data_IF_139910629007
#
_entry.id   IF_139910629007
#
_cell.length_a   1.000
_cell.length_b   1.000
_cell.length_c   1.000
_cell.angle_alpha   90.00
_cell.angle_beta   90.00
_cell.angle_gamma   90.00
#
_symmetry.space_group_name_H-M   'P 1'
#
loop_
_entity.id
_entity.type
_entity.pdbx_description
1 polymer ?
#
# COMPACT_ATOMS: atom_id res chain seq x y z
N UNK A 1 43.60 -24.38 -14.26
CA UNK A 1 44.55 -23.25 -13.57
C UNK A 1 43.23 -22.57 -12.50
N UNK A 2 43.71 -23.12 -11.23
CA UNK A 2 43.30 -22.73 -9.97
C UNK A 2 43.31 -21.52 -9.51
N UNK A 3 42.55 -20.23 -9.08
CA UNK A 3 42.70 -19.31 -8.66
C UNK A 3 42.26 -19.42 -7.43
N UNK A 4 42.97 -19.49 -5.97
CA UNK A 4 42.23 -19.05 -5.08
C UNK A 4 42.24 -17.98 -4.63
N UNK A 5 41.57 -17.22 -3.89
CA UNK A 5 41.75 -15.98 -3.44
C UNK A 5 41.51 -15.50 -1.93
N UNK A 6 42.08 -15.39 -1.25
CA UNK A 6 42.00 -16.07 0.21
C UNK A 6 41.05 -14.42 1.03
N UNK A 7 40.35 -14.89 1.97
CA UNK A 7 39.67 -14.10 3.22
C UNK A 7 40.96 -13.51 3.62
N UNK A 8 40.70 -11.94 3.88
CA UNK A 8 41.10 -11.13 5.05
C UNK A 8 39.91 -10.39 5.62
N UNK A 9 39.61 -10.88 6.71
CA UNK A 9 39.63 -10.15 8.08
C UNK A 9 40.10 -9.25 8.54
N UNK A 10 39.82 -7.57 8.97
CA UNK A 10 40.32 -7.08 9.74
C UNK A 10 39.48 -6.52 11.21
N UNK A 11 39.63 -6.72 12.29
CA UNK A 11 38.53 -5.99 13.23
C UNK A 11 39.90 -5.87 14.26
N UNK A 12 39.73 -4.58 14.60
CA UNK A 12 40.47 -3.98 16.06
C UNK A 12 41.11 -3.01 16.24
N UNK A 13 41.16 -2.03 16.79
CA UNK A 13 42.34 -1.08 17.78
C UNK A 13 41.95 0.38 17.63
N UNK A 14 40.84 0.93 18.64
CA UNK A 14 41.43 1.95 19.26
C UNK A 14 40.51 2.18 20.53
N UNK A 15 41.39 2.09 21.56
CA UNK A 15 41.09 2.01 23.33
C UNK A 15 42.23 3.56 23.51
N UNK A 16 41.69 4.03 24.92
CA UNK A 16 42.47 4.92 24.84
C UNK A 16 41.89 7.21 24.87
N UNK A 17 41.71 7.32 25.78
CA UNK A 17 42.40 8.11 27.28
C UNK A 17 41.22 7.67 28.55
N UNK A 18 41.52 7.31 29.65
CA UNK A 18 40.78 8.18 31.05
C UNK A 18 41.53 9.47 31.29
N UNK A 19 40.61 10.63 31.82
CA UNK A 19 41.21 11.31 32.51
C UNK A 19 40.33 11.96 34.12
N UNK A 20 41.55 11.20 35.15
CA UNK A 20 41.09 11.38 36.10
C UNK A 20 41.39 12.63 36.68
N UNK A 21 40.19 13.16 37.67
CA UNK A 21 40.28 14.67 37.97
C UNK A 21 39.64 13.90 39.69
N UNK A 22 40.77 13.81 40.67
CA UNK A 22 40.31 13.84 41.99
C UNK A 22 40.35 15.25 42.46
N UNK A 23 38.27 15.47 42.85
CA UNK A 23 38.45 16.24 44.29
C UNK A 23 37.82 15.48 45.21
N UNK A 24 38.66 15.94 46.61
CA UNK A 24 38.58 15.44 47.70
C UNK A 24 37.38 15.36 48.10
N UNK A 25 36.72 14.80 49.25
CA UNK A 25 36.03 13.85 50.42
C UNK A 25 35.37 15.89 51.07
N UNK A 26 34.01 15.34 51.05
CA UNK A 26 33.01 15.85 51.95
C UNK A 26 32.14 14.63 52.43
N UNK A 27 32.56 13.56 53.52
CA UNK A 27 31.52 12.80 53.76
C UNK A 27 30.77 13.39 54.53
N UNK A 28 29.13 13.46 54.66
CA UNK A 28 28.09 14.35 55.71
C UNK A 28 26.82 13.01 55.85
N UNK A 29 26.82 12.51 56.63
CA UNK A 29 25.13 11.86 57.06
C UNK A 29 24.24 12.11 56.21
N UNK A 30 23.56 10.83 55.85
CA UNK A 30 21.97 10.17 55.96
C UNK A 30 21.12 10.59 55.32
N UNK A 31 20.82 10.87 54.31
CA UNK A 31 19.11 10.47 54.48
C UNK A 31 18.78 9.38 53.30
N UNK A 32 18.01 8.04 53.59
CA UNK A 32 17.61 7.44 52.29
C UNK A 32 16.65 8.05 51.49
N UNK A 33 16.96 8.40 50.03
CA UNK A 33 16.41 8.40 48.92
C UNK A 33 15.26 7.78 48.54
N UNK A 34 14.21 8.16 48.35
CA UNK A 34 13.13 6.94 47.93
C UNK A 34 13.60 6.40 46.25
N UNK A 35 13.97 5.07 45.86
CA UNK A 35 13.57 4.72 44.59
C UNK A 35 12.92 5.27 44.03
N UNK A 36 13.17 5.98 42.81
CA UNK A 36 12.26 6.44 41.19
C UNK A 36 12.19 5.31 40.96
N UNK A 37 10.85 4.76 41.53
CA UNK A 37 9.68 3.91 40.38
C UNK A 37 9.97 4.25 38.89
N UNK A 38 10.46 3.95 38.03
CA UNK A 38 10.44 3.90 36.89
C UNK A 38 8.97 3.43 36.43
N UNK A 39 8.40 4.50 36.35
CA UNK A 39 7.03 4.44 35.44
C UNK A 39 7.15 3.97 33.92
N UNK A 40 6.91 2.79 33.89
CA UNK A 40 6.27 1.95 32.59
C UNK A 40 5.57 2.83 32.02
N UNK A 41 5.93 3.06 31.01
CA UNK A 41 5.22 4.10 30.21
C UNK A 41 4.45 3.01 29.30
N UNK A 42 3.02 3.23 29.49
CA UNK A 42 2.10 2.33 29.17
C UNK A 42 2.34 2.53 27.82
N UNK A 43 2.69 1.12 27.20
CA UNK A 43 2.50 0.99 25.58
C UNK A 43 1.43 1.12 25.20
N UNK A 44 1.11 2.33 24.56
CA UNK A 44 -0.49 2.80 24.29
C UNK A 44 -0.80 1.28 23.85
N UNK A 45 -2.14 0.99 24.38
CA UNK A 45 -2.65 -0.21 23.43
C UNK A 45 -3.23 -0.52 22.56
N UNK A 46 -2.31 -0.13 21.21
CA UNK A 46 -2.55 -0.51 20.08
C UNK A 46 -4.38 -1.13 19.52
N UNK A 47 -4.88 -0.21 19.30
CA UNK A 47 -6.45 -0.77 18.99
C UNK A 47 -7.02 -1.75 18.54
N UNK A 48 -7.33 -2.58 19.54
CA UNK A 48 -7.39 -4.26 19.22
C UNK A 48 -8.17 -4.02 18.31
N UNK A 49 -8.10 -5.17 17.34
CA UNK A 49 -8.63 -5.13 15.83
C UNK A 49 -9.83 -6.57 16.28
N UNK A 50 -11.10 -6.06 15.71
CA UNK A 50 -12.56 -6.51 16.23
C UNK A 50 -12.11 -8.26 15.36
N UNK A 51 -12.81 -8.93 16.33
CA UNK A 51 -12.55 -10.44 16.62
C UNK A 51 -14.16 -10.66 16.35
N UNK A 52 -14.02 -11.89 15.68
CA UNK A 52 -15.84 -12.32 15.59
C UNK A 52 -16.04 -13.85 15.46
N UNK A 53 -17.08 -14.26 15.50
CA UNK A 53 -17.20 -15.79 15.59
C UNK A 53 -17.54 -16.81 14.34
N UNK A 54 -17.73 -15.73 13.52
CA UNK A 54 -18.30 -16.21 11.85
C UNK A 54 -17.22 -15.36 10.92
N UNK A 55 -16.95 -15.99 9.94
CA UNK A 55 -16.44 -14.83 8.99
C UNK A 55 -17.94 -13.59 8.24
N UNK A 56 -18.93 -14.06 8.56
CA UNK A 56 -19.97 -13.51 7.70
C UNK A 56 -20.22 -12.38 8.86
N UNK A 57 -20.24 -12.31 9.90
CA UNK A 57 -20.07 -11.29 11.17
C UNK A 57 -18.82 -10.45 10.73
N UNK A 58 -17.82 -10.70 10.56
CA UNK A 58 -16.59 -9.63 9.76
C UNK A 58 -17.07 -8.99 8.95
N UNK A 59 -17.71 -10.09 7.64
CA UNK A 59 -18.53 -9.42 6.80
C UNK A 59 -18.82 -8.27 6.63
N UNK A 60 -20.21 -8.54 7.25
CA UNK A 60 -21.40 -7.30 7.63
C UNK A 60 -20.57 -6.38 8.56
N UNK A 61 -19.98 -6.23 9.65
CA UNK A 61 -19.31 -5.27 10.00
C UNK A 61 -18.56 -4.39 9.24
N UNK A 62 -17.50 -4.96 7.64
CA UNK A 62 -17.09 -4.23 7.15
C UNK A 62 -18.01 -3.24 6.25
N UNK A 63 -18.95 -3.97 6.05
CA UNK A 63 -20.13 -3.82 4.65
C UNK A 63 -20.56 -2.59 5.72
N UNK A 64 -20.99 -2.79 6.90
CA UNK A 64 -21.50 -1.55 7.04
C UNK A 64 -21.06 -0.75 7.93
N UNK A 65 -20.16 -0.33 8.19
CA UNK A 65 -19.21 0.51 8.36
C UNK A 65 -18.54 1.32 7.32
N UNK A 66 -18.92 0.28 5.87
CA UNK A 66 -17.97 1.37 4.40
C UNK A 66 -19.07 1.94 4.17
N UNK A 67 -20.81 1.45 4.13
CA UNK A 67 -21.75 1.92 4.02
C UNK A 67 -22.73 3.26 4.75
N UNK A 68 -21.85 3.48 5.62
CA UNK A 68 -21.93 4.52 6.44
C UNK A 68 -21.04 5.93 6.53
N UNK A 69 -19.34 5.23 6.01
CA UNK A 69 -18.43 5.66 6.06
C UNK A 69 -17.74 5.96 7.52
N UNK A 70 -18.01 4.84 7.96
CA UNK A 70 -17.76 5.40 9.87
C UNK A 70 -16.29 4.79 9.75
N UNK A 71 -15.36 5.49 9.87
CA UNK A 71 -13.71 5.32 9.38
C UNK A 71 -13.12 5.05 11.19
N UNK A 72 -13.99 4.72 12.20
CA UNK A 72 -13.66 4.39 13.68
C UNK A 72 -14.05 2.53 13.46
N UNK A 73 -15.25 2.82 13.04
CA UNK A 73 -15.61 0.68 12.54
C UNK A 73 -14.64 0.59 11.83
N UNK A 74 -14.07 1.39 10.57
CA UNK A 74 -13.23 0.57 9.45
C UNK A 74 -12.42 0.05 10.23
N UNK A 75 -11.47 1.08 10.79
CA UNK A 75 -10.14 1.04 11.33
C UNK A 75 -10.23 -0.34 12.59
N UNK A 76 -11.14 -0.14 13.02
CA UNK A 76 -11.91 -1.42 14.37
C UNK A 76 -11.72 -2.68 13.81
N UNK A 77 -12.26 -3.10 12.35
CA UNK A 77 -12.59 -3.76 11.64
C UNK A 77 -11.16 -4.63 11.01
N UNK A 78 -10.87 -3.86 10.13
CA UNK A 78 -9.47 -3.69 9.33
C UNK A 78 -7.92 -3.87 10.56
N UNK A 79 -8.29 -3.42 11.48
CA UNK A 79 -6.98 -2.93 12.41
C UNK A 79 -5.66 -2.90 11.96
N UNK A 80 -4.66 -2.06 13.01
CA UNK A 80 -3.39 -1.37 12.71
C UNK A 80 -3.40 -1.54 11.45
N UNK A 81 -3.11 -2.51 10.80
CA UNK A 81 -2.29 -2.68 9.36
C UNK A 81 -3.52 -2.11 7.74
N UNK A 82 -4.74 -1.52 8.65
CA UNK A 82 -5.67 -1.40 7.48
C UNK A 82 -5.50 0.34 7.57
N UNK A 83 -4.77 1.20 8.52
CA UNK A 83 -5.31 2.43 8.97
C UNK A 83 -5.25 3.40 7.44
N UNK A 84 -4.19 2.88 6.34
CA UNK A 84 -3.85 3.44 5.65
C UNK A 84 -4.71 3.00 4.11
N UNK A 85 -5.47 1.94 3.92
CA UNK A 85 -6.53 1.56 3.31
C UNK A 85 -7.98 2.11 3.63
N UNK A 86 -8.10 2.72 4.94
CA UNK A 86 -9.07 3.22 5.22
C UNK A 86 -9.13 5.15 4.69
N UNK A 87 -8.48 5.91 5.01
CA UNK A 87 -7.88 7.06 5.11
C UNK A 87 -6.73 7.21 4.71
N UNK A 88 -6.86 8.53 3.86
CA UNK A 88 -5.40 8.90 3.10
C UNK A 88 -5.69 10.26 3.11
N UNK A 89 -5.08 11.46 2.75
CA UNK A 89 -4.70 12.95 2.10
C UNK A 89 -6.10 12.89 1.56
N UNK A 90 -6.91 12.29 1.01
CA UNK A 90 -8.23 12.56 0.59
C UNK A 90 -9.27 12.52 0.93
N UNK A 91 -10.13 12.46 1.84
CA UNK A 91 -10.95 12.17 2.56
C UNK A 91 -11.97 11.97 1.88
N UNK A 92 -12.44 12.55 0.61
CA UNK A 92 -13.12 12.67 -0.78
C UNK A 92 -13.60 11.35 -1.27
N UNK A 93 -12.08 10.85 -1.86
CA UNK A 93 -11.75 9.63 -2.61
C UNK A 93 -12.08 8.64 -1.73
N UNK A 94 -11.79 8.78 -0.18
CA UNK A 94 -11.87 7.58 0.99
C UNK A 94 -13.25 7.34 1.00
N UNK A 95 -14.24 8.17 0.92
CA UNK A 95 -15.67 8.33 0.94
C UNK A 95 -16.08 7.43 -0.24
N UNK A 96 -15.80 8.26 -1.10
CA UNK A 96 -16.23 7.53 -2.45
C UNK A 96 -15.88 5.96 -2.71
N UNK A 97 -14.66 5.82 -2.64
CA UNK A 97 -13.78 4.07 -2.16
C UNK A 97 -14.97 3.30 -1.43
N UNK A 98 -14.92 3.90 -0.15
CA UNK A 98 -16.37 2.80 0.37
C UNK A 98 -17.23 3.03 0.11
N UNK A 99 -17.86 3.82 0.01
CA UNK A 99 -19.17 3.87 -0.58
C UNK A 99 -19.80 3.03 -1.89
N UNK A 100 -18.59 3.34 -2.76
CA UNK A 100 -18.49 2.37 -4.23
C UNK A 100 -18.96 1.19 -3.95
N UNK A 101 -17.47 0.39 -3.03
CA UNK A 101 -17.66 -0.78 -2.60
C UNK A 101 -19.26 -1.60 -1.88
N UNK A 102 -18.97 -0.83 -0.67
CA UNK A 102 -20.23 -0.94 -0.28
C UNK A 102 -21.71 -1.49 -1.10
N UNK A 103 -22.00 -0.09 -2.05
CA UNK A 103 -23.05 -0.62 -2.96
C UNK A 103 -22.68 -1.60 -3.90
N UNK A 104 -21.62 -2.03 -4.65
CA UNK A 104 -20.92 -3.33 -5.02
C UNK A 104 -21.57 -4.96 -4.88
N UNK A 105 -21.33 -4.18 -3.05
CA UNK A 105 -21.58 -5.54 -2.01
C UNK A 105 -23.04 -5.76 -1.71
N UNK A 106 -24.38 -4.39 -2.12
CA UNK A 106 -25.17 -4.53 -2.07
C UNK A 106 -26.01 -5.04 -3.28
N UNK A 107 -25.70 -4.77 -4.17
CA UNK A 107 -26.13 -6.03 -5.54
C UNK A 107 -25.56 -7.34 -5.65
N UNK A 108 -24.41 -7.99 -5.17
CA UNK A 108 -24.13 -9.19 -5.03
C UNK A 108 -23.17 -9.21 -3.24
N UNK A 109 -23.05 -10.12 -2.72
CA UNK A 109 -22.21 -10.85 -1.90
C UNK A 109 -21.80 -12.46 -1.73
N UNK A 110 -20.82 -12.66 -1.42
CA UNK A 110 -20.77 -14.07 -0.83
C UNK A 110 -19.72 -14.08 0.25
N UNK A 111 -19.65 -15.52 1.52
CA UNK A 111 -18.70 -15.50 1.84
C UNK A 111 -18.23 -16.96 1.74
N UNK A 112 -17.19 -17.12 0.51
CA UNK A 112 -16.37 -18.32 0.79
C UNK A 112 -15.52 -19.05 1.23
N UNK A 113 -15.39 -19.88 2.06
CA UNK A 113 -14.68 -20.81 3.25
C UNK A 113 -13.22 -21.59 1.78
N UNK A 114 -12.11 -21.56 1.81
CA UNK A 114 -11.24 -21.91 0.91
C UNK A 114 -10.97 -23.61 1.19
N UNK A 115 -11.14 -23.90 0.17
CA UNK A 115 -11.55 -25.91 0.05
C UNK A 115 -9.98 -26.05 0.29
N UNK A 116 -8.86 -25.47 0.56
CA UNK A 116 -7.68 -25.67 1.05
C UNK A 116 -7.27 -25.34 2.40
N UNK A 117 -8.33 -24.54 3.31
CA UNK A 117 -7.88 -24.06 4.35
C UNK A 117 -9.10 -23.48 4.87
N UNK A 118 -9.88 -24.46 5.75
CA UNK A 118 -10.85 -24.05 6.31
C UNK A 118 -11.01 -23.01 7.30
N UNK A 119 -9.41 -22.47 7.92
CA UNK A 119 -9.37 -21.25 8.77
C UNK A 119 -9.17 -19.55 8.00
N UNK A 120 -9.39 -20.36 6.34
CA UNK A 120 -9.62 -19.12 5.68
C UNK A 120 -10.84 -18.62 4.75
N UNK A 121 -11.25 -17.94 4.69
CA UNK A 121 -12.42 -17.04 4.21
C UNK A 121 -12.16 -16.12 3.41
N UNK A 122 -12.72 -15.72 1.83
CA UNK A 122 -12.51 -14.50 0.99
C UNK A 122 -14.44 -13.93 1.17
N UNK A 123 -14.63 -12.92 0.68
CA UNK A 123 -15.45 -12.10 0.51
C UNK A 123 -15.72 -11.65 -1.30
N UNK A 124 -17.01 -12.41 -1.78
CA UNK A 124 -16.61 -11.91 -2.97
C UNK A 124 -18.03 -11.14 -3.24
N UNK A 125 -17.62 -9.86 -4.31
CA UNK A 125 -18.41 -8.91 -3.80
C UNK A 125 -18.70 -8.50 -5.89
N UNK A 126 -19.76 -7.93 -5.73
CA UNK A 126 -20.60 -7.89 -7.18
C UNK A 126 -21.09 -8.90 -8.10
N UNK A 127 -21.88 -8.66 -9.20
CA UNK A 127 -22.06 -9.46 -10.28
C UNK A 127 -20.84 -10.44 -10.99
N UNK A 128 -19.66 -9.58 -10.77
CA UNK A 128 -18.20 -10.37 -10.96
C UNK A 128 -18.00 -11.22 -10.39
N UNK A 129 -18.31 -11.48 -8.94
CA UNK A 129 -17.99 -12.02 -8.01
C UNK A 129 -16.19 -11.68 -7.78
N UNK A 130 -16.39 -10.08 -7.82
CA UNK A 130 -14.84 -10.24 -7.43
C UNK A 130 -14.58 -10.22 -5.64
N UNK A 131 -13.03 -10.94 -6.12
CA UNK A 131 -12.12 -11.50 -4.54
C UNK A 131 -11.86 -10.59 -4.00
N UNK A 132 -12.66 -10.05 -2.54
CA UNK A 132 -12.09 -8.83 -1.68
C UNK A 132 -10.64 -9.44 -1.55
N UNK A 133 -9.41 -8.68 -1.56
CA UNK A 133 -7.84 -9.02 -1.43
C UNK A 133 -7.68 -9.14 -0.20
N UNK A 134 -8.74 -8.89 1.08
CA UNK A 134 -8.08 -8.89 1.93
C UNK A 134 -8.84 -9.78 2.75
N UNK A 135 -8.32 -11.18 3.18
CA UNK A 135 -8.99 -12.52 3.58
C UNK A 135 -9.05 -12.49 4.77
N UNK A 136 -10.55 -13.36 5.00
CA UNK A 136 -10.43 -13.13 6.79
C UNK A 136 -9.97 -14.52 7.03
N UNK A 137 -9.51 -15.05 8.44
CA UNK A 137 -8.76 -16.06 8.72
C UNK A 137 -8.82 -16.00 9.88
N UNK A 138 -9.20 -17.63 10.49
CA UNK A 138 -9.53 -18.04 12.10
C UNK A 138 -8.01 -17.79 12.83
N UNK A 139 -8.15 -17.55 13.62
CA UNK A 139 -7.27 -17.20 14.59
C UNK A 139 -7.06 -17.62 16.09
N UNK A 140 -6.95 -18.43 16.76
CA UNK A 140 -7.80 -19.23 18.06
C UNK A 140 -9.19 -19.13 18.35
N UNK A 141 -9.68 -19.38 17.16
CA UNK A 141 -11.02 -19.95 17.14
C UNK A 141 -11.93 -18.63 16.53
N UNK A 142 -11.41 -17.48 17.15
CA UNK A 142 -11.72 -16.03 16.40
C UNK A 142 -11.49 -16.08 15.03
N UNK A 143 -12.42 -15.59 14.28
CA UNK A 143 -12.04 -14.52 12.60
C UNK A 143 -11.73 -13.04 12.74
N UNK A 144 -10.79 -13.10 11.93
CA UNK A 144 -10.55 -11.21 11.83
C UNK A 144 -10.13 -11.64 9.94
N UNK A 145 -9.78 -10.14 9.82
CA UNK A 145 -9.32 -9.98 8.20
C UNK A 145 -7.75 -9.89 8.45
N UNK A 146 -7.53 -11.13 7.52
CA UNK A 146 -5.79 -10.91 7.39
C UNK A 146 -5.50 -9.66 6.63
N UNK A 147 -5.28 -8.36 7.22
CA UNK A 147 -5.05 -7.22 6.48
C UNK A 147 -3.25 -6.81 5.85
N UNK A 148 -2.33 -7.43 6.89
CA UNK A 148 -1.18 -7.33 6.75
C UNK A 148 -1.02 -7.75 4.75
N UNK A 149 -1.46 -9.17 4.78
CA UNK A 149 -1.20 -9.88 3.59
C UNK A 149 -2.67 -9.28 2.69
N UNK A 150 -3.44 -8.94 2.71
CA UNK A 150 -4.36 -7.83 1.69
C UNK A 150 -3.83 -6.45 1.46
N UNK A 151 -2.94 -5.79 2.32
CA UNK A 151 -1.90 -5.00 2.03
C UNK A 151 -0.89 -5.12 0.90
N UNK A 152 -0.19 -6.22 0.75
CA UNK A 152 0.48 -6.89 -0.01
C UNK A 152 -0.19 -7.39 -1.15
N UNK A 153 -1.48 -7.76 -1.31
CA UNK A 153 -1.85 -8.12 -2.72
C UNK A 153 -3.11 -7.09 -3.25
N UNK A 154 -3.15 -6.04 -2.09
CA UNK A 154 -3.59 -4.76 -3.19
C UNK A 154 -2.20 -3.99 -4.14
N UNK A 155 -1.20 -4.37 -3.18
CA UNK A 155 -0.02 -3.64 -3.65
C UNK A 155 -0.18 -4.30 -5.01
N UNK A 156 0.29 -5.83 -5.06
CA UNK A 156 0.32 -5.83 -6.26
C UNK A 156 -0.91 -5.92 -7.28
N UNK A 157 -1.72 -6.08 -6.77
CA UNK A 157 -3.09 -5.77 -8.04
C UNK A 157 -2.61 -4.47 -8.38
N UNK A 158 -2.46 -3.35 -7.37
CA UNK A 158 -2.20 -2.02 -8.51
C UNK A 158 -1.12 -2.01 -9.41
N UNK A 159 0.41 -2.71 -8.94
CA UNK A 159 1.63 -2.92 -9.80
C UNK A 159 0.79 -3.37 -11.25
N UNK A 160 0.04 -4.75 -11.12
CA UNK A 160 0.00 -5.50 -12.36
C UNK A 160 -1.15 -4.93 -13.17
N UNK A 161 -1.90 -3.83 -12.61
CA UNK A 161 -2.75 -2.67 -13.21
C UNK A 161 -1.73 -2.08 -13.87
N UNK A 162 -0.61 -1.44 -13.52
CA UNK A 162 0.17 -0.25 -14.31
C UNK A 162 0.82 -0.35 -14.85
N UNK A 163 1.39 -2.21 -14.74
CA UNK A 163 1.79 -3.35 -15.73
C UNK A 163 1.37 -2.98 -17.33
N UNK A 164 -0.16 -3.36 -17.11
CA UNK A 164 -0.71 -3.39 -17.54
C UNK A 164 -1.43 -1.97 -18.81
N UNK A 165 -1.45 -1.26 -18.18
CA UNK A 165 -1.47 0.20 -18.72
C UNK A 165 -0.19 0.59 -19.15
N UNK A 166 0.94 0.47 -18.78
CA UNK A 166 2.27 0.76 -19.76
C UNK A 166 2.06 -0.32 -20.55
N UNK A 167 1.45 -1.39 -21.29
CA UNK A 167 1.76 -1.98 -22.55
C UNK A 167 0.35 -1.42 -22.98
N UNK A 168 -0.42 -1.02 -22.95
CA UNK A 168 -1.73 -0.62 -23.25
C UNK A 168 -0.95 1.14 -24.13
N UNK A 169 -0.29 1.52 -23.41
CA UNK A 169 0.27 3.11 -23.46
C UNK A 169 1.33 2.61 -24.71
N UNK A 170 2.01 1.57 -24.64
CA UNK A 170 3.63 1.43 -25.79
C UNK A 170 2.76 1.17 -26.94
N UNK A 171 1.30 0.10 -26.89
CA UNK A 171 0.46 -0.18 -28.37
C UNK A 171 0.05 0.98 -29.01
N UNK A 172 -0.36 1.72 -27.78
CA UNK A 172 -1.18 3.13 -28.11
C UNK A 172 0.10 4.41 -29.00
N UNK A 173 0.98 4.37 -28.95
CA UNK A 173 2.17 4.92 -29.48
C UNK A 173 2.58 4.47 -30.95
N UNK A 174 2.74 2.96 -30.58
CA UNK A 174 3.22 2.39 -31.98
C UNK A 174 1.95 2.71 -33.46
N UNK A 175 0.86 2.67 -32.24
CA UNK A 175 -0.61 2.86 -33.60
C UNK A 175 -0.46 4.54 -33.96
N UNK A 176 -0.59 5.24 -32.84
CA UNK A 176 -0.34 7.16 -33.42
C UNK A 176 0.70 6.89 -34.37
N UNK A 177 2.12 6.21 -34.08
CA UNK A 177 3.12 6.53 -35.05
C UNK A 177 2.84 6.08 -36.23
N UNK A 178 2.22 4.76 -36.57
CA UNK A 178 1.53 4.32 -38.14
C UNK A 178 0.46 5.17 -38.36
N UNK A 179 -0.25 5.53 -37.65
CA UNK A 179 -1.08 6.63 -38.17
C UNK A 179 -0.37 7.56 -38.81
N UNK A 180 0.25 8.57 -37.99
CA UNK A 180 0.82 10.21 -38.25
C UNK A 180 1.83 9.63 -40.09
N UNK A 181 2.35 8.13 -40.00
CA UNK A 181 3.31 7.95 -40.77
C UNK A 181 2.28 7.38 -42.45
N UNK A 182 1.14 7.90 -42.07
CA UNK A 182 0.13 7.53 -43.27
C UNK A 182 0.31 8.83 -44.25
N UNK A 183 0.51 9.71 -43.58
CA UNK A 183 0.46 11.44 -43.96
C UNK A 183 1.65 11.93 -44.27
N UNK A 184 2.11 12.94 -45.04
CA UNK A 184 3.00 13.51 -44.90
C UNK A 184 3.10 15.26 -44.22
N UNK A 185 4.20 15.02 -43.55
CA UNK A 185 3.78 16.24 -42.78
C UNK A 185 4.89 17.07 -42.79
N UNK A 186 4.48 18.79 -42.47
CA UNK A 186 5.53 19.90 -42.22
C UNK A 186 6.51 20.28 -43.87
N UNK A 187 5.40 20.10 -44.77
CA UNK A 187 6.37 20.15 -46.23
C UNK A 187 7.38 18.88 -46.58
N UNK A 188 7.15 17.94 -45.43
CA UNK A 188 7.89 16.55 -45.81
C UNK A 188 7.73 16.14 -47.26
N UNK A 189 8.65 15.73 -47.69
CA UNK A 189 8.86 14.45 -49.00
C UNK A 189 8.30 13.23 -49.26
N UNK A 190 8.72 13.02 -48.07
CA UNK A 190 8.97 11.28 -47.87
C UNK A 190 7.21 10.87 -46.73
N UNK A 191 7.22 9.78 -46.15
CA UNK A 191 6.15 9.68 -45.33
C UNK A 191 7.20 9.42 -44.28
N UNK A 192 6.90 9.86 -42.54
CA UNK A 192 8.02 10.01 -41.74
C UNK A 192 6.83 9.26 -40.46
N UNK A 193 7.79 8.76 -39.74
CA UNK A 193 7.26 9.04 -38.00
C UNK A 193 7.15 10.31 -37.26
N UNK A 194 6.83 11.07 -36.75
CA UNK A 194 7.22 11.73 -35.73
C UNK A 194 7.93 11.83 -34.54
N UNK A 195 8.99 12.83 -34.55
CA UNK A 195 10.02 13.35 -33.33
C UNK A 195 9.41 13.56 -32.26
N UNK A 196 8.63 13.63 -31.85
CA UNK A 196 7.92 14.31 -30.41
C UNK A 196 6.24 13.86 -30.73
N UNK A 197 6.20 13.17 -29.40
CA UNK A 197 4.96 13.59 -28.56
C UNK A 197 4.43 14.71 -28.82
N UNK A 198 4.64 15.28 -28.20
CA UNK A 198 4.22 17.11 -28.46
C UNK A 198 4.92 17.83 -29.52
N UNK A 199 3.96 18.38 -30.73
CA UNK A 199 4.60 18.87 -31.81
C UNK A 199 4.89 20.51 -31.21
N UNK A 200 6.41 20.58 -31.52
CA UNK A 200 6.51 22.40 -31.64
C UNK A 200 5.51 23.42 -31.89
N UNK A 201 5.74 24.29 -31.51
CA UNK A 201 4.24 25.62 -31.58
C UNK A 201 4.26 26.07 -33.42
N UNK A 202 3.02 25.50 -33.61
CA UNK A 202 2.64 26.23 -34.94
C UNK A 202 2.79 25.07 -35.83
N UNK A 203 3.82 23.94 -35.59
CA UNK A 203 4.55 22.69 -36.54
C UNK A 203 2.94 21.54 -36.24
N UNK A 204 3.08 20.82 -36.92
CA UNK A 204 2.61 19.56 -36.97
C UNK A 204 4.04 17.86 -36.39
N UNK A 205 5.07 18.63 -36.13
CA UNK A 205 6.01 17.51 -35.88
C UNK A 205 6.01 16.45 -34.76
N UNK A 206 5.15 16.00 -34.09
CA UNK A 206 4.51 15.44 -32.94
C UNK A 206 3.64 14.85 -33.06
N UNK A 207 3.56 14.05 -32.36
CA UNK A 207 1.90 12.95 -32.46
C UNK A 207 0.74 13.72 -31.94
N UNK A 208 0.59 14.77 -31.20
CA UNK A 208 -0.46 15.52 -30.83
C UNK A 208 0.38 17.16 -30.99
N UNK A 209 -0.61 17.54 -31.62
CA UNK A 209 -0.38 19.57 -31.67
C UNK A 209 -1.80 20.18 -31.57
N UNK A 210 -1.46 21.50 -31.08
CA UNK A 210 -2.30 22.32 -30.29
C UNK A 210 -3.33 23.04 -31.88
N UNK A 211 -4.91 22.40 -31.79
CA UNK A 211 -5.43 23.06 -32.46
C UNK A 211 -6.33 24.82 -32.61
N UNK A 212 -7.22 25.30 -33.18
CA UNK A 212 -7.19 26.46 -33.12
C UNK A 212 -8.40 26.67 -31.82
N UNK A 213 -8.76 25.88 -31.22
CA UNK A 213 -10.12 25.71 -30.25
C UNK A 213 -9.07 25.00 -28.64
N UNK A 214 -7.78 24.80 -28.91
CA UNK A 214 -7.06 24.76 -27.52
C UNK A 214 -7.14 23.23 -27.57
#
# INVERSE_FOLDING_TARGET
MKSKANIMTSSKFFVIACAIVNCAFVVLASQGAPEQKQESTAAASQPQQKQFDTPKQAVDSLLTAAATFDVSALKQTLGPNGEDLVSSEDPVADKTRALAFADKAKEKNSVEIDKRDPNRAILLVGNDDFPLPIPIVKRKGKWSFDTKVGREEILNRRIGANELNAIEICRGFVEAQHEYAQEKHDDSKVNQYAQHILSTPGKHDGLAWKNANG
#
